data_IF_074722400642
#
_entry.id   IF_074722400642
#
_cell.length_a   1.000
_cell.length_b   1.000
_cell.length_c   1.000
_cell.angle_alpha   90.00
_cell.angle_beta   90.00
_cell.angle_gamma   90.00
#
_symmetry.space_group_name_H-M   'P 1'
#
loop_
_entity.id
_entity.type
_entity.pdbx_description
1 polymer ?
#
# COMPACT_ATOMS: atom_id res chain seq x y z
N UNK A 1 3.61 -20.40 -13.15
CA UNK A 1 2.35 -20.14 -13.16
C UNK A 1 2.14 -19.56 -11.73
N UNK A 2 1.85 -18.34 -11.13
CA UNK A 2 2.27 -18.55 -9.59
C UNK A 2 0.85 -17.36 -9.28
N UNK A 3 0.04 -18.06 -8.38
CA UNK A 3 -0.85 -17.09 -8.06
C UNK A 3 -0.82 -16.74 -6.74
N UNK A 4 -0.60 -15.09 -6.17
CA UNK A 4 -0.42 -14.80 -5.14
C UNK A 4 -1.83 -14.90 -4.50
N UNK A 5 -1.72 -15.98 -3.49
CA UNK A 5 -3.29 -16.52 -3.13
C UNK A 5 -3.31 -16.22 -2.05
N UNK A 6 -4.00 -14.26 -2.23
CA UNK A 6 -4.36 -13.56 -0.86
C UNK A 6 -3.38 -13.76 0.40
N UNK A 7 -2.01 -14.17 0.75
CA UNK A 7 -1.61 -14.83 2.08
C UNK A 7 -1.97 -13.57 3.13
N UNK A 8 -1.90 -12.82 3.10
CA UNK A 8 -1.36 -11.32 3.80
C UNK A 8 -3.16 -11.53 4.30
N UNK A 9 -4.37 -11.97 3.55
CA UNK A 9 -5.78 -11.60 4.13
C UNK A 9 -6.61 -13.14 4.30
N UNK A 10 -5.43 -14.34 3.79
CA UNK A 10 -6.06 -15.53 3.88
C UNK A 10 -6.95 -16.00 3.87
N UNK A 11 -7.03 -15.71 2.34
CA UNK A 11 -8.32 -15.91 1.70
C UNK A 11 -8.25 -15.83 0.28
N UNK A 12 -8.98 -16.15 -0.75
CA UNK A 12 -8.73 -16.29 -2.36
C UNK A 12 -9.89 -15.10 -2.65
N UNK A 13 -11.08 -14.92 -1.91
CA UNK A 13 -11.65 -13.98 -2.21
C UNK A 13 -12.21 -12.97 -1.08
N UNK A 14 -12.51 -12.31 -1.34
CA UNK A 14 -12.86 -10.62 -0.19
C UNK A 14 -14.00 -10.14 -1.13
N UNK A 15 -15.38 -9.27 -0.53
CA UNK A 15 -15.78 -8.54 -0.14
C UNK A 15 -15.42 -6.61 0.17
N UNK A 16 -14.63 -5.73 -1.28
CA UNK A 16 -13.99 -5.24 -0.27
C UNK A 16 -15.07 -3.74 -0.88
N UNK A 17 -14.89 -2.49 -0.83
CA UNK A 17 -15.87 -1.54 -1.27
C UNK A 17 -15.07 -0.94 -2.50
N UNK A 18 -15.74 -0.32 -3.78
CA UNK A 18 -15.34 0.51 -4.93
C UNK A 18 -15.83 1.91 -5.02
N UNK A 19 -14.84 2.46 -4.99
CA UNK A 19 -15.54 4.02 -4.65
C UNK A 19 -13.95 4.94 -5.31
N UNK A 20 -13.79 4.38 -6.76
CA UNK A 20 -13.02 4.84 -7.75
C UNK A 20 -13.61 5.49 -9.15
N UNK A 21 -13.54 6.17 -9.66
CA UNK A 21 -13.81 6.32 -11.17
C UNK A 21 -12.49 6.40 -11.99
N UNK A 22 -11.58 6.19 -11.73
CA UNK A 22 -10.22 5.56 -12.48
C UNK A 22 -9.37 4.35 -12.15
N UNK A 23 -8.95 3.59 -12.82
CA UNK A 23 -8.60 2.58 -12.60
C UNK A 23 -7.44 1.86 -13.40
N UNK A 24 -6.35 0.98 -12.68
CA UNK A 24 -5.39 0.99 -13.56
C UNK A 24 -5.32 0.08 -15.01
N UNK A 25 -4.66 0.96 -15.91
CA UNK A 25 -4.98 -0.03 -17.41
C UNK A 25 -3.73 -0.36 -17.88
N UNK A 26 -2.98 0.02 -17.56
CA UNK A 26 -1.57 -0.79 -17.85
C UNK A 26 -0.72 -0.79 -16.58
N UNK A 27 0.11 -1.93 -15.92
CA UNK A 27 0.51 -2.18 -14.84
C UNK A 27 1.85 -1.79 -15.44
N UNK A 28 3.29 -1.42 -14.24
CA UNK A 28 4.26 -1.28 -15.08
C UNK A 28 5.54 -2.68 -14.70
N UNK A 29 6.37 -3.00 -15.48
CA UNK A 29 6.82 -4.52 -15.69
C UNK A 29 7.50 -4.86 -13.96
N UNK A 30 7.65 -3.71 -13.21
CA UNK A 30 8.03 -4.23 -11.80
C UNK A 30 7.03 -4.70 -11.21
N UNK A 31 5.84 -4.43 -11.64
CA UNK A 31 4.45 -4.67 -10.66
C UNK A 31 4.13 -5.86 -11.40
N UNK A 32 3.10 -6.55 -10.25
CA UNK A 32 2.54 -7.79 -10.14
C UNK A 32 1.23 -7.76 -10.27
N UNK A 33 0.10 -8.18 -11.06
CA UNK A 33 -1.49 -7.68 -10.77
C UNK A 33 -1.74 -9.09 -9.84
N UNK A 34 -2.49 -8.85 -8.38
CA UNK A 34 -2.32 -10.03 -7.25
C UNK A 34 -3.98 -9.95 -7.06
N UNK A 35 -4.74 -9.23 -7.29
CA UNK A 35 -6.68 -8.89 -6.75
C UNK A 35 -6.73 -8.51 -8.20
N UNK A 36 -8.05 -8.90 -8.75
CA UNK A 36 -8.78 -8.11 -9.67
C UNK A 36 -10.29 -8.33 -9.60
N UNK A 37 -10.89 -7.67 -10.19
CA UNK A 37 -12.46 -7.41 -9.67
C UNK A 37 -13.36 -8.24 -10.56
N UNK A 38 -14.56 -8.23 -10.52
CA UNK A 38 -15.34 -9.11 -11.23
C UNK A 38 -15.03 -8.66 -12.81
N UNK A 39 -15.31 -7.62 -13.13
CA UNK A 39 -14.91 -7.22 -14.30
C UNK A 39 -13.22 -7.37 -15.33
N UNK A 40 -12.82 -7.68 -13.89
CA UNK A 40 -10.90 -8.08 -14.32
C UNK A 40 -10.43 -6.61 -14.23
N UNK A 41 -11.00 -5.76 -13.98
CA UNK A 41 -10.10 -4.50 -13.23
C UNK A 41 -9.15 -4.73 -12.43
N UNK A 42 -7.88 -4.47 -12.57
CA UNK A 42 -6.84 -4.76 -11.11
C UNK A 42 -7.05 -3.95 -10.29
N UNK A 43 -7.17 -4.87 -9.31
CA UNK A 43 -7.78 -4.15 -7.88
C UNK A 43 -6.67 -4.05 -6.88
N UNK A 44 -5.81 -4.97 -6.88
CA UNK A 44 -4.54 -5.11 -6.36
C UNK A 44 -2.87 -5.50 -7.29
N UNK A 45 -2.04 -4.41 -6.81
CA UNK A 45 -0.60 -4.94 -7.34
C UNK A 45 0.54 -4.89 -6.54
N UNK A 46 1.47 -5.62 -6.94
CA UNK A 46 2.62 -6.07 -5.37
C UNK A 46 4.05 -5.45 -6.45
N UNK A 47 5.19 -5.70 -5.43
CA UNK A 47 6.24 -6.19 -5.94
C UNK A 47 7.32 -7.09 -5.40
N UNK A 48 7.68 -8.72 -6.20
CA UNK A 48 8.62 -9.05 -5.83
C UNK A 48 9.68 -9.05 -5.30
N UNK A 49 10.67 -8.02 -5.88
CA UNK A 49 12.27 -7.62 -5.43
C UNK A 49 12.28 -7.03 -4.71
N UNK A 50 11.10 -6.48 -3.63
CA UNK A 50 11.16 -5.54 -2.47
C UNK A 50 10.15 -6.16 -1.15
N UNK A 51 11.17 -5.28 -0.36
CA UNK A 51 10.84 -5.94 0.95
C UNK A 51 8.82 -5.78 1.42
N UNK A 52 8.41 -4.47 0.56
CA UNK A 52 7.49 -4.53 0.94
C UNK A 52 7.03 -3.27 0.15
N UNK A 53 6.13 -3.60 -0.96
CA UNK A 53 5.50 -2.67 -1.55
C UNK A 53 4.47 -3.33 -2.38
N UNK A 54 2.96 -2.56 -2.11
CA UNK A 54 1.62 -3.52 -2.49
C UNK A 54 0.73 -1.80 -2.30
N UNK A 55 -0.35 -1.84 -3.32
CA UNK A 55 -1.09 -0.95 -3.88
C UNK A 55 -2.52 -1.53 -4.00
N UNK A 56 -3.60 -1.40 -3.18
CA UNK A 56 -4.91 -1.97 -3.35
C UNK A 56 -6.04 -0.78 -3.45
N UNK A 57 -6.77 -0.92 -4.62
CA UNK A 57 -7.72 -0.28 -5.21
C UNK A 57 -9.00 0.24 -4.54
N UNK A 58 -9.32 -0.40 -3.33
CA UNK A 58 -10.37 -0.03 -2.63
C UNK A 58 -9.99 0.30 -1.54
N UNK A 59 -10.43 0.67 -0.09
CA UNK A 59 -10.43 1.34 0.76
C UNK A 59 -10.35 0.66 2.07
N UNK A 60 -9.10 -0.21 2.08
CA UNK A 60 -9.11 -0.99 3.39
C UNK A 60 -9.44 -0.36 4.73
N UNK A 61 -9.06 1.01 4.86
CA UNK A 61 -9.27 1.92 6.34
C UNK A 61 -11.10 1.81 6.73
N UNK A 62 -11.82 1.73 5.28
CA UNK A 62 -13.91 2.07 5.76
C UNK A 62 -14.57 0.51 6.64
N UNK A 63 -12.95 -0.50 6.88
CA UNK A 63 -13.17 -1.74 7.17
C UNK A 63 -12.42 -2.25 8.69
N UNK A 64 -12.21 -1.08 9.17
CA UNK A 64 -11.37 -0.82 10.38
C UNK A 64 -11.96 -1.45 11.43
N UNK A 65 -11.53 -2.31 11.83
CA UNK A 65 -12.12 -3.29 13.03
C UNK A 65 -12.68 -4.58 12.95
N UNK A 66 -12.50 -4.92 11.11
CA UNK A 66 -12.85 -5.98 10.56
C UNK A 66 -11.21 -7.01 10.84
N UNK A 67 -11.41 -7.88 10.83
CA UNK A 67 -9.94 -8.67 11.03
C UNK A 67 -9.04 -8.88 10.06
N UNK A 68 -9.94 -9.18 8.76
CA UNK A 68 -9.34 -9.24 7.62
C UNK A 68 -8.14 -7.89 7.45
N UNK A 69 -8.87 -6.72 6.65
CA UNK A 69 -8.28 -5.66 6.51
C UNK A 69 -7.35 -5.25 7.23
N UNK A 70 -7.54 -5.29 8.50
CA UNK A 70 -6.22 -5.27 9.93
C UNK A 70 -5.26 -5.73 9.23
N UNK A 71 -5.17 -6.91 8.64
CA UNK A 71 -3.77 -7.53 8.28
C UNK A 71 -3.09 -7.05 7.39
N UNK A 72 -3.52 -6.23 6.32
CA UNK A 72 -3.03 -5.25 5.44
C UNK A 72 -2.16 -4.39 5.79
N UNK A 73 -2.57 -3.45 7.23
CA UNK A 73 -1.99 -2.43 8.04
C UNK A 73 -1.08 -3.32 8.54
N UNK A 74 -1.62 -4.47 9.45
CA UNK A 74 -0.37 -4.67 10.31
C UNK A 74 1.14 -5.35 9.84
N UNK A 75 0.70 -6.25 8.36
CA UNK A 75 1.69 -6.27 7.49
C UNK A 75 3.01 -5.40 7.04
N UNK A 76 2.08 -4.21 7.05
CA UNK A 76 2.72 -2.77 6.74
C UNK A 76 3.76 -2.04 7.88
N UNK A 77 3.30 -2.34 8.97
CA UNK A 77 3.51 -2.06 10.28
C UNK A 77 4.64 -2.88 10.59
N UNK A 78 4.72 -4.30 10.07
CA UNK A 78 5.59 -4.96 10.63
C UNK A 78 6.70 -5.10 9.66
N UNK A 79 6.93 -5.09 8.76
CA UNK A 79 7.56 -4.95 7.75
C UNK A 79 8.55 -3.55 8.04
N UNK A 80 7.89 -2.15 8.09
CA UNK A 80 8.60 -0.69 8.78
C UNK A 80 9.41 -1.38 9.81
N UNK A 81 8.89 -1.91 10.95
CA UNK A 81 9.65 -2.54 12.01
C UNK A 81 10.76 -2.66 11.15
N UNK A 82 10.73 -4.11 10.76
CA UNK A 82 11.74 -4.86 10.01
C UNK A 82 13.10 -4.33 9.27
N UNK A 83 12.69 -3.14 8.08
CA UNK A 83 13.85 -2.78 7.70
C UNK A 83 13.85 -1.67 8.87
N UNK A 84 13.22 -0.89 9.84
CA UNK A 84 13.95 -0.13 10.28
C UNK A 84 15.08 -1.00 11.32
N UNK A 85 15.04 -2.14 11.80
CA UNK A 85 15.91 -2.93 12.32
C UNK A 85 16.95 -3.05 12.05
N UNK A 86 16.72 -3.02 10.25
CA UNK A 86 17.99 -3.99 9.66
C UNK A 86 19.10 -2.52 9.11
N UNK A 87 17.96 -1.20 8.61
CA UNK A 87 18.80 -0.66 8.75
C UNK A 87 19.27 0.99 9.67
N UNK A 88 19.49 -0.17 10.49
CA UNK A 88 20.68 0.25 11.46
C UNK A 88 22.13 0.34 11.34
N UNK A 89 22.56 1.33 10.32
CA UNK A 89 23.99 1.71 9.86
C UNK A 89 24.46 1.81 8.42
N UNK A 90 25.37 2.13 8.36
CA UNK A 90 26.47 2.53 6.79
C UNK A 90 25.56 3.13 5.61
N UNK A 91 24.31 2.92 5.42
CA UNK A 91 24.17 3.00 3.50
C UNK A 91 22.87 3.56 3.39
N UNK A 92 22.76 5.55 4.04
CA UNK A 92 22.41 6.47 3.49
C UNK A 92 20.77 6.17 3.54
N UNK A 93 20.25 6.23 4.58
CA UNK A 93 19.00 6.95 5.15
C UNK A 93 18.12 7.63 3.85
N UNK A 94 17.27 8.09 3.36
CA UNK A 94 16.38 8.73 3.22
C UNK A 94 15.53 9.34 4.75
N UNK A 95 16.41 10.20 5.16
CA UNK A 95 15.10 10.89 6.62
C UNK A 95 14.44 11.61 5.79
N UNK A 96 13.52 11.25 6.01
CA UNK A 96 11.77 12.06 5.85
C UNK A 96 12.18 12.64 6.76
N UNK A 97 11.99 13.94 6.69
CA UNK A 97 12.06 15.54 7.57
C UNK A 97 10.84 15.52 7.32
N UNK A 98 10.13 15.09 8.13
CA UNK A 98 8.62 15.57 8.58
C UNK A 98 9.19 16.56 9.38
N UNK A 99 8.87 17.77 8.17
CA UNK A 99 8.63 19.17 9.54
C UNK A 99 7.43 19.19 10.22
N UNK A 100 6.98 19.04 11.81
CA UNK A 100 6.14 18.75 12.32
C UNK A 100 5.52 20.49 12.14
N UNK A 101 4.09 20.58 11.76
CA UNK A 101 4.00 21.32 11.29
C UNK A 101 3.54 22.47 12.18
N UNK A 102 4.11 23.68 12.38
CA UNK A 102 4.04 24.73 13.62
C UNK A 102 3.31 25.02 14.85
N UNK A 103 1.84 24.94 14.23
CA UNK A 103 1.02 24.05 15.09
C UNK A 103 0.12 22.67 14.89
N UNK A 104 -0.44 22.49 15.93
CA UNK A 104 -1.32 21.11 15.97
C UNK A 104 -2.58 21.32 15.27
N UNK A 105 -3.12 22.90 14.45
CA UNK A 105 -4.70 23.10 14.11
C UNK A 105 -4.26 23.79 12.45
N UNK A 106 -3.19 23.43 11.83
CA UNK A 106 -2.91 23.67 10.53
C UNK A 106 -2.46 22.34 9.65
N UNK A 107 -3.32 22.23 8.96
CA UNK A 107 -2.66 20.81 7.82
C UNK A 107 -1.49 21.47 7.14
N UNK A 108 -0.70 21.05 6.60
CA UNK A 108 0.35 21.27 5.76
C UNK A 108 -0.61 21.35 4.45
N UNK A 109 0.10 22.32 3.93
CA UNK A 109 -0.17 22.31 2.03
C UNK A 109 1.02 22.01 1.75
N UNK A 110 0.57 20.64 0.50
CA UNK A 110 1.06 20.08 -0.43
C UNK A 110 0.97 20.79 -1.40
N UNK A 111 1.80 20.66 -2.16
CA UNK A 111 2.11 21.09 -3.72
C UNK A 111 2.17 20.05 -4.54
N UNK A 112 1.86 19.81 -5.72
CA UNK A 112 1.48 18.69 -6.41
C UNK A 112 3.02 18.22 -7.40
N UNK A 113 3.31 17.89 -8.12
CA UNK A 113 4.60 17.79 -8.86
C UNK A 113 4.19 18.01 -10.12
N UNK A 114 3.08 17.76 -10.39
CA UNK A 114 2.83 18.62 -11.87
C UNK A 114 2.04 20.26 -12.05
N UNK A 115 2.30 20.33 -10.85
CA UNK A 115 2.87 22.23 -10.78
C UNK A 115 3.36 23.14 -10.67
N UNK A 116 4.50 22.19 -11.43
CA UNK A 116 5.65 23.35 -11.81
C UNK A 116 5.75 23.27 -13.72
#
# INVERSE_FOLDING_TARGET
>A
MWVSEGRILETDRLATNSMHHQGVHTVAPMFDRVAYGPDGLVEAVEVRDRSFIMGVQWHPEFFAGTRKMGCLFASLAQEAIRSHASTVDARGRCRLDIKKAPDARSWPTMEYADGI
#
